data_IF_470009340431
#
_entry.id   IF_470009340431
#
_cell.length_a   1.000
_cell.length_b   1.000
_cell.length_c   1.000
_cell.angle_alpha   90.00
_cell.angle_beta   90.00
_cell.angle_gamma   90.00
#
_symmetry.space_group_name_H-M   'P 1'
#
loop_
_entity.id
_entity.type
_entity.pdbx_description
1 polymer ?
#
# COMPACT_ATOMS: atom_id res chain seq x y z
N UNK A 1 2.87 16.61 -19.01
CA UNK A 1 1.95 17.53 -20.15
C UNK A 1 1.04 18.09 -18.29
N UNK A 2 0.24 17.39 -17.55
CA UNK A 2 -0.52 17.37 -17.09
C UNK A 2 0.09 17.65 -15.41
N UNK A 3 0.89 17.05 -15.32
CA UNK A 3 1.46 17.58 -13.87
C UNK A 3 1.94 19.17 -13.60
N UNK A 4 2.41 19.44 -14.99
CA UNK A 4 3.17 20.95 -15.26
C UNK A 4 1.95 22.24 -14.99
N UNK A 5 0.55 21.57 -15.57
CA UNK A 5 -0.42 22.71 -15.63
C UNK A 5 -1.44 22.91 -14.24
N UNK A 6 -1.31 21.54 -13.56
CA UNK A 6 -1.64 21.40 -11.75
C UNK A 6 -0.77 22.15 -11.14
N UNK A 7 0.56 22.10 -10.79
CA UNK A 7 1.91 22.65 -10.12
C UNK A 7 1.58 24.32 -10.17
N UNK A 8 1.47 24.70 -11.45
CA UNK A 8 1.27 26.17 -11.82
C UNK A 8 0.13 26.83 -11.00
N UNK A 9 -0.50 26.13 -10.98
CA UNK A 9 -1.93 26.62 -9.77
C UNK A 9 -1.80 26.54 -8.48
N UNK A 10 -0.40 26.21 -7.82
CA UNK A 10 -0.09 26.29 -6.53
C UNK A 10 -0.78 25.17 -5.93
N UNK A 11 -0.57 25.34 -4.27
CA UNK A 11 -1.51 24.31 -3.27
C UNK A 11 -2.75 24.21 -3.04
N UNK A 12 -3.46 25.52 -3.91
CA UNK A 12 -4.73 25.41 -3.99
C UNK A 12 -5.26 24.34 -5.05
N UNK A 13 -4.77 24.41 -5.86
CA UNK A 13 -4.83 23.93 -7.46
C UNK A 13 -4.36 22.54 -7.52
N UNK A 14 -3.65 21.83 -6.67
CA UNK A 14 -3.01 20.14 -6.05
C UNK A 14 -4.18 19.69 -5.84
N UNK A 15 -4.33 20.70 -4.13
CA UNK A 15 -5.65 20.08 -3.45
C UNK A 15 -7.13 20.02 -3.96
N UNK A 16 -7.25 20.91 -5.15
CA UNK A 16 -8.93 20.69 -5.34
C UNK A 16 -8.71 19.34 -6.94
N UNK A 17 -7.49 19.04 -6.95
CA UNK A 17 -7.54 17.97 -7.75
C UNK A 17 -7.24 16.53 -7.76
N UNK A 18 -6.27 16.50 -6.38
CA UNK A 18 -6.02 15.38 -5.71
C UNK A 18 -7.40 14.93 -4.71
N UNK A 19 -8.12 16.34 -3.98
CA UNK A 19 -9.34 15.93 -3.73
C UNK A 19 -10.90 15.02 -4.12
N UNK A 20 -10.78 15.06 -5.48
CA UNK A 20 -11.36 14.21 -6.34
C UNK A 20 -10.63 13.10 -6.82
N UNK A 21 -9.78 13.22 -7.54
CA UNK A 21 -8.93 11.88 -8.25
C UNK A 21 -8.73 10.68 -6.73
N UNK A 22 -8.45 11.38 -5.28
CA UNK A 22 -7.68 10.49 -4.47
C UNK A 22 -9.26 9.30 -3.61
N UNK A 23 -9.74 10.29 -3.31
CA UNK A 23 -11.00 9.14 -3.52
C UNK A 23 -11.58 8.29 -4.51
N UNK A 24 -11.39 8.70 -5.46
CA UNK A 24 -12.37 7.91 -6.83
C UNK A 24 -11.08 6.63 -7.25
N UNK A 25 -9.83 6.35 -7.04
CA UNK A 25 -8.53 5.99 -7.10
C UNK A 25 -8.57 4.95 -5.79
N UNK A 26 -8.82 5.22 -4.54
CA UNK A 26 -9.19 4.73 -3.24
C UNK A 26 -9.78 3.44 -3.19
N UNK A 27 -11.25 3.79 -4.07
CA UNK A 27 -12.54 3.27 -3.97
C UNK A 27 -12.46 2.50 -4.93
N UNK A 28 -11.82 2.83 -6.47
CA UNK A 28 -11.31 1.59 -7.08
C UNK A 28 -10.36 0.49 -6.65
N UNK A 29 -9.35 0.80 -6.22
CA UNK A 29 -8.55 0.33 -5.56
C UNK A 29 -9.19 -1.22 -5.11
N UNK A 30 -9.71 -0.40 -3.55
CA UNK A 30 -10.42 -1.22 -2.18
C UNK A 30 -11.27 -2.48 -2.98
N UNK A 31 -12.31 -1.74 -3.79
CA UNK A 31 -13.46 -2.42 -4.49
C UNK A 31 -12.67 -3.98 -5.01
N UNK A 32 -11.93 -3.50 -6.17
CA UNK A 32 -11.33 -4.45 -7.17
C UNK A 32 -10.26 -5.61 -6.16
N UNK A 33 -9.44 -5.41 -5.07
CA UNK A 33 -9.15 -5.78 -4.15
C UNK A 33 -10.36 -6.87 -3.38
N UNK A 34 -11.20 -6.75 -2.42
CA UNK A 34 -11.88 -6.96 -2.17
C UNK A 34 -12.86 -8.01 -3.26
N UNK A 35 -12.81 -7.92 -4.53
CA UNK A 35 -13.56 -9.00 -5.55
C UNK A 35 -12.54 -10.21 -5.58
N UNK A 36 -11.06 -9.81 -5.81
CA UNK A 36 -10.22 -10.87 -5.94
C UNK A 36 -9.83 -11.35 -4.21
N UNK A 37 -10.06 -10.86 -3.12
CA UNK A 37 -9.91 -11.42 -2.17
C UNK A 37 -11.17 -12.52 -1.89
N UNK A 38 -12.73 -11.86 -2.30
CA UNK A 38 -13.47 -12.64 -2.11
C UNK A 38 -13.80 -13.80 -3.47
N UNK A 39 -12.68 -14.12 -4.17
CA UNK A 39 -12.45 -15.07 -5.60
C UNK A 39 -11.06 -16.40 -4.73
N UNK A 40 -10.72 -15.25 -3.78
CA UNK A 40 -9.52 -16.50 -2.83
C UNK A 40 -10.03 -16.58 -1.53
N UNK A 41 -11.15 -16.74 -1.37
CA UNK A 41 -11.47 -16.45 0.24
C UNK A 41 -10.86 -17.95 1.03
N UNK A 42 -10.43 -19.13 0.10
CA UNK A 42 -9.70 -20.07 0.56
C UNK A 42 -8.75 -19.90 1.20
N UNK A 43 -8.09 -19.40 0.18
CA UNK A 43 -6.76 -18.95 0.52
C UNK A 43 -5.88 -17.76 1.66
N UNK A 44 -7.18 -16.69 1.60
CA UNK A 44 -6.68 -15.77 2.86
C UNK A 44 -6.25 -16.63 4.27
N UNK A 45 -7.11 -17.75 5.02
CA UNK A 45 -6.01 -18.15 6.21
C UNK A 45 -4.49 -18.41 6.13
N UNK A 46 -4.68 -19.32 4.71
CA UNK A 46 -3.26 -19.29 4.62
C UNK A 46 -2.74 -18.20 4.22
N UNK A 47 -2.48 -17.32 3.41
CA UNK A 47 -1.94 -16.64 3.70
C UNK A 47 -1.48 -15.63 5.04
N UNK A 48 -2.91 -15.44 5.96
CA UNK A 48 -1.94 -14.64 7.27
C UNK A 48 -1.86 -15.69 7.65
N UNK A 49 -1.75 -17.46 7.72
CA UNK A 49 -1.14 -17.71 8.81
C UNK A 49 0.28 -17.84 8.25
N UNK A 50 0.99 -17.62 6.59
CA UNK A 50 2.01 -17.43 6.12
C UNK A 50 2.81 -16.21 6.72
N UNK A 51 2.05 -15.00 6.47
CA UNK A 51 2.87 -13.90 7.21
C UNK A 51 2.88 -13.85 9.05
N UNK A 52 2.47 -14.49 9.45
CA UNK A 52 2.33 -14.81 10.99
C UNK A 52 3.75 -15.64 11.18
N UNK A 53 3.79 -17.16 10.67
CA UNK A 53 5.02 -17.97 10.19
C UNK A 53 5.96 -16.97 10.04
N UNK A 54 6.50 -16.42 8.73
CA UNK A 54 7.46 -16.13 7.99
C UNK A 54 7.98 -15.09 9.07
N UNK A 55 6.90 -14.07 9.85
CA UNK A 55 7.10 -12.84 10.33
C UNK A 55 8.31 -13.59 12.01
N UNK A 56 7.68 -15.08 12.50
CA UNK A 56 8.44 -15.86 13.99
C UNK A 56 9.33 -16.66 12.87
N UNK A 57 9.59 -16.99 12.17
CA UNK A 57 9.96 -18.38 11.54
C UNK A 57 11.24 -17.92 10.37
N UNK A 58 12.24 -17.17 10.45
CA UNK A 58 12.57 -16.85 9.38
C UNK A 58 13.54 -18.23 8.95
N UNK A 59 13.06 -18.39 7.31
CA UNK A 59 13.38 -19.28 6.98
C UNK A 59 14.52 -20.65 7.47
N UNK A 60 14.21 -21.76 8.02
CA UNK A 60 15.19 -22.18 9.32
C UNK A 60 16.64 -23.33 8.47
N UNK A 61 17.55 -22.20 8.63
CA UNK A 61 18.60 -22.92 8.22
C UNK A 61 19.94 -21.97 9.07
N UNK A 62 19.88 -22.80 10.21
CA UNK A 62 21.75 -23.11 11.03
C UNK A 62 21.48 -21.57 11.47
N UNK A 63 21.75 -21.35 12.83
CA UNK A 63 22.26 -20.65 13.82
C UNK A 63 22.96 -19.03 13.94
N UNK A 64 22.72 -18.32 12.12
CA UNK A 64 23.37 -17.37 11.85
C UNK A 64 22.87 -16.44 10.70
N UNK A 65 22.35 -17.31 9.94
CA UNK A 65 21.53 -16.68 8.44
C UNK A 65 19.98 -16.09 8.68
N UNK A 66 19.68 -16.65 9.53
CA UNK A 66 18.30 -16.66 10.09
C UNK A 66 18.08 -15.28 10.67
N UNK A 67 19.27 -15.00 11.77
CA UNK A 67 19.00 -13.28 12.22
C UNK A 67 18.94 -12.42 10.97
N UNK A 68 20.04 -13.32 10.18
CA UNK A 68 20.49 -11.86 9.00
C UNK A 68 19.13 -11.45 8.02
N UNK A 69 18.38 -12.82 7.84
CA UNK A 69 17.21 -12.61 6.65
C UNK A 69 15.84 -12.42 7.65
N UNK A 70 15.93 -12.37 8.65
CA UNK A 70 14.90 -11.59 9.54
C UNK A 70 15.31 -10.24 9.88
N UNK A 71 16.51 -10.36 10.39
CA UNK A 71 16.53 -8.47 10.51
C UNK A 71 16.82 -7.66 8.65
N UNK A 72 16.74 -8.60 7.63
CA UNK A 72 16.86 -7.96 6.40
C UNK A 72 15.33 -7.81 6.08
N UNK A 73 14.45 -8.79 6.31
CA UNK A 73 13.28 -8.26 6.37
C UNK A 73 12.02 -7.40 7.44
N UNK A 74 12.21 -7.38 8.53
CA UNK A 74 12.17 -6.37 9.03
C UNK A 74 12.82 -5.26 8.69
N UNK A 75 14.17 -5.06 8.28
CA UNK A 75 14.62 -3.63 7.60
C UNK A 75 13.62 -3.16 6.09
N UNK A 76 13.43 -4.19 5.74
CA UNK A 76 12.84 -4.00 4.18
C UNK A 76 11.23 -3.48 4.50
N UNK A 77 10.79 -4.09 5.48
CA UNK A 77 9.61 -3.43 5.69
C UNK A 77 9.36 -2.66 6.74
N UNK A 78 9.98 -2.29 7.54
CA UNK A 78 10.04 -1.01 8.34
C UNK A 78 10.30 0.05 7.35
N UNK A 79 11.43 -0.31 6.26
CA UNK A 79 11.95 1.18 5.77
C UNK A 79 10.71 1.65 4.96
N UNK A 80 10.28 0.33 3.84
CA UNK A 80 8.72 0.25 3.20
C UNK A 80 7.84 1.06 3.95
N UNK A 81 7.72 0.43 5.27
CA UNK A 81 6.36 1.07 6.09
C UNK A 81 6.43 2.32 6.07
N UNK A 82 7.65 2.75 6.78
CA UNK A 82 8.18 4.09 7.08
C UNK A 82 7.95 4.98 5.53
N UNK A 83 8.61 5.01 4.29
CA UNK A 83 8.16 5.00 3.40
C UNK A 83 6.64 5.46 2.94
N UNK A 84 5.90 4.64 2.67
CA UNK A 84 4.25 4.84 2.36
C UNK A 84 3.87 6.02 3.33
N UNK A 85 3.84 5.80 4.78
CA UNK A 85 2.93 6.72 5.23
C UNK A 85 3.83 7.98 5.69
N UNK A 86 5.05 7.64 5.48
CA UNK A 86 6.32 9.33 5.99
C UNK A 86 6.23 9.05 7.13
N UNK A 87 5.82 8.63 8.48
CA UNK A 87 5.54 8.51 9.50
C UNK A 87 7.53 8.60 10.19
N UNK A 88 7.79 9.70 10.61
CA UNK A 88 9.02 9.90 10.99
C UNK A 88 9.75 10.93 10.27
N UNK A 89 9.35 11.09 9.11
CA UNK A 89 10.22 11.86 7.69
C UNK A 89 10.18 13.42 7.98
N UNK A 90 8.95 13.99 8.45
CA UNK A 90 8.64 15.20 9.07
C UNK A 90 8.16 16.05 7.69
N UNK A 91 7.35 15.30 6.91
CA UNK A 91 6.97 15.52 5.96
C UNK A 91 5.21 15.64 6.06
N UNK A 92 4.41 15.15 6.68
CA UNK A 92 3.25 14.85 6.93
C UNK A 92 2.69 16.72 7.77
N UNK A 93 3.69 16.74 8.77
CA UNK A 93 3.45 18.33 8.93
C UNK A 93 3.66 19.21 8.20
N UNK A 94 4.20 19.54 7.52
CA UNK A 94 3.71 20.04 5.93
C UNK A 94 2.85 20.67 5.66
N UNK A 95 1.70 19.06 5.50
CA UNK A 95 0.59 18.93 5.02
C UNK A 95 -0.17 19.72 6.04
N UNK A 96 -0.14 19.30 6.99
CA UNK A 96 -1.04 19.57 8.30
C UNK A 96 -1.01 21.06 8.31
N UNK A 97 -0.04 21.91 8.32
CA UNK A 97 0.23 23.38 8.10
C UNK A 97 -0.47 24.14 7.29
N UNK A 98 -0.69 23.43 6.05
CA UNK A 98 -1.40 23.81 5.04
C UNK A 98 -3.04 23.75 5.21
N UNK A 99 -3.17 23.03 6.18
CA UNK A 99 -4.54 22.45 6.73
C UNK A 99 -5.35 23.74 7.30
N UNK A 100 -6.69 24.27 7.06
CA UNK A 100 -7.34 25.02 7.78
C UNK A 100 -7.82 24.29 8.61
N UNK A 101 -7.37 24.42 9.92
CA UNK A 101 -8.09 23.85 11.27
C UNK A 101 -8.37 24.97 12.47
N UNK A 102 -8.76 25.22 13.07
CA UNK A 102 -9.24 25.76 14.33
C UNK A 102 -8.56 24.70 15.39
N UNK A 103 -8.15 23.56 15.51
CA UNK A 103 -8.27 22.47 16.51
C UNK A 103 -7.19 21.70 16.21
N UNK A 104 -5.81 21.77 16.37
CA UNK A 104 -4.71 21.05 16.72
C UNK A 104 -5.12 19.53 16.43
N UNK A 105 -6.26 19.49 17.59
CA UNK A 105 -6.12 17.70 17.83
C UNK A 105 -7.15 16.91 16.96
N UNK A 106 -7.82 17.94 16.34
CA UNK A 106 -8.70 17.40 15.12
C UNK A 106 -7.88 16.95 14.03
N UNK A 107 -6.71 17.97 13.49
CA UNK A 107 -6.10 17.73 12.82
C UNK A 107 -5.28 16.58 12.81
N UNK A 108 -4.44 16.48 13.95
CA UNK A 108 -3.66 15.11 14.40
C UNK A 108 -4.62 14.08 14.22
N UNK A 109 -5.69 13.82 14.62
CA UNK A 109 -7.27 12.95 14.26
C UNK A 109 -7.09 12.52 13.07
N UNK A 110 -7.19 13.51 12.38
CA UNK A 110 -7.30 13.21 10.47
C UNK A 110 -5.80 12.69 10.19
N UNK A 111 -4.77 13.41 10.43
CA UNK A 111 -3.55 12.93 9.78
C UNK A 111 -3.38 11.51 10.04
N UNK A 112 -3.84 10.95 11.79
CA UNK A 112 -3.25 9.26 12.04
C UNK A 112 -4.49 8.91 11.31
N UNK A 113 -5.70 8.88 10.89
CA UNK A 113 -6.38 8.15 9.87
C UNK A 113 -6.10 8.17 8.45
N UNK A 114 -5.20 9.01 7.79
CA UNK A 114 -4.42 8.50 6.90
C UNK A 114 -3.63 7.50 6.33
N UNK A 115 -2.88 7.90 7.67
CA UNK A 115 -1.42 6.31 7.95
C UNK A 115 -2.35 5.17 8.08
N UNK A 116 -3.56 5.16 8.93
CA UNK A 116 -4.51 4.05 9.42
C UNK A 116 -4.72 3.47 7.62
N UNK A 117 -5.06 4.21 6.79
CA UNK A 117 -5.93 3.86 6.00
C UNK A 117 -4.98 3.36 4.94
N UNK A 118 -3.89 3.84 4.94
CA UNK A 118 -3.00 3.84 3.86
C UNK A 118 -1.97 2.34 4.15
N UNK A 119 -1.41 2.12 5.33
CA UNK A 119 -0.96 1.02 5.73
C UNK A 119 -1.55 -0.09 6.68
N UNK A 120 -2.50 0.07 7.25
CA UNK A 120 -3.55 -0.91 7.19
C UNK A 120 -4.28 -1.42 7.03
N UNK A 121 -5.22 -0.83 5.98
CA UNK A 121 -6.24 -1.27 5.00
C UNK A 121 -5.45 -1.42 3.28
N UNK A 122 -4.92 -0.37 3.04
CA UNK A 122 -4.24 -0.36 1.23
C UNK A 122 -3.11 -1.36 1.32
N UNK A 123 -2.36 -1.07 1.87
CA UNK A 123 -1.35 -1.87 2.05
C UNK A 123 -1.08 -3.34 2.38
N UNK A 124 -2.47 -3.76 3.39
CA UNK A 124 -2.62 -5.40 4.21
C UNK A 124 -3.32 -5.87 2.90
N UNK A 125 -4.46 -5.41 2.49
CA UNK A 125 -5.07 -6.03 1.28
C UNK A 125 -4.17 -6.01 0.11
N UNK A 126 -3.00 -5.13 -0.47
CA UNK A 126 -2.37 -5.62 -1.35
C UNK A 126 -1.40 -6.73 -1.16
N UNK A 127 -0.93 -6.78 0.21
CA UNK A 127 -0.07 -7.87 0.81
C UNK A 127 -1.14 -9.30 0.37
N UNK A 128 -2.10 -9.14 0.85
CA UNK A 128 -3.15 -10.05 0.70
C UNK A 128 -3.16 -10.64 -0.48
N UNK A 129 -3.83 -10.01 -1.47
CA UNK A 129 -3.67 -9.91 -3.06
C UNK A 129 -2.85 -10.78 -3.52
N UNK A 130 -1.10 -10.21 -3.11
CA UNK A 130 -0.08 -11.08 -3.50
C UNK A 130 0.15 -12.36 -2.88
N UNK A 131 -0.01 -12.39 -1.68
CA UNK A 131 -0.10 -13.94 -1.50
C UNK A 131 -1.04 -14.97 -1.37
N UNK A 132 -2.61 -14.58 -2.06
CA UNK A 132 -3.39 -15.53 -2.76
C UNK A 132 -2.84 -15.67 -3.68
N UNK A 133 -2.30 -15.07 -4.91
CA UNK A 133 -2.11 -15.40 -6.07
C UNK A 133 -0.89 -15.98 -6.46
N UNK A 134 -1.07 -16.57 -7.55
CA UNK A 134 0.67 -17.23 -7.71
C UNK A 134 1.55 -16.39 -8.19
N UNK A 135 1.14 -15.02 -9.00
CA UNK A 135 3.10 -14.62 -9.54
C UNK A 135 4.19 -14.56 -8.26
N UNK A 136 3.85 -14.49 -7.49
CA UNK A 136 5.01 -14.13 -6.62
C UNK A 136 5.94 -15.52 -6.26
N UNK A 137 5.53 -16.38 -6.69
CA UNK A 137 6.03 -17.64 -6.64
C UNK A 137 7.00 -17.89 -8.26
N UNK A 138 7.01 -17.05 -9.22
CA UNK A 138 7.21 -17.13 -10.53
C UNK A 138 8.25 -16.45 -10.42
N UNK A 139 8.98 -15.27 -9.69
CA UNK A 139 10.27 -14.62 -9.43
C UNK A 139 9.63 -13.43 -10.43
N UNK A 140 8.46 -13.06 -10.63
CA UNK A 140 8.25 -11.65 -11.36
C UNK A 140 8.70 -10.38 -10.59
N UNK A 141 9.52 -9.42 -11.27
CA UNK A 141 9.81 -8.12 -10.75
C UNK A 141 8.89 -7.80 -9.74
N UNK A 142 9.52 -6.68 -8.28
CA UNK A 142 8.73 -6.13 -7.04
C UNK A 142 7.57 -5.42 -7.49
N UNK A 143 7.90 -4.65 -9.03
CA UNK A 143 7.41 -3.27 -9.58
C UNK A 143 6.03 -4.29 -10.36
N UNK A 144 6.10 -5.16 -10.81
CA UNK A 144 5.05 -6.06 -11.56
C UNK A 144 3.96 -6.71 -10.74
N UNK A 145 4.50 -6.97 -9.81
CA UNK A 145 3.60 -7.97 -9.01
C UNK A 145 2.97 -8.01 -8.41
N UNK A 146 2.53 -6.36 -8.28
CA UNK A 146 1.01 -6.36 -7.89
C UNK A 146 -0.21 -6.75 -9.03
N UNK A 147 0.51 -5.82 -10.16
CA UNK A 147 -0.43 -5.39 -11.76
C UNK A 147 -0.17 -7.14 -11.86
N UNK A 148 0.41 -8.19 -12.25
CA UNK A 148 0.22 -9.19 -12.59
C UNK A 148 -0.77 -10.11 -11.26
N UNK A 149 -0.70 -9.95 -10.19
CA UNK A 149 -1.72 -10.46 -8.91
C UNK A 149 -3.08 -10.50 -8.98
N UNK A 150 -3.12 -8.99 -9.51
CA UNK A 150 -4.47 -8.31 -10.11
C UNK A 150 -5.38 -8.91 -11.39
N UNK A 151 -4.25 -9.45 -12.26
CA UNK A 151 -4.05 -9.86 -13.51
C UNK A 151 -4.66 -11.08 -13.46
N UNK A 152 -4.34 -12.04 -12.93
CA UNK A 152 -4.30 -13.54 -13.09
C UNK A 152 -5.66 -14.18 -12.17
N UNK A 153 -6.40 -12.74 -11.77
CA UNK A 153 -8.09 -12.86 -11.07
C UNK A 153 -9.15 -12.50 -11.67
N UNK A 154 -8.85 -10.68 -12.39
CA UNK A 154 -9.36 -10.20 -12.93
C UNK A 154 -9.59 -9.68 -14.50
N UNK A 155 -8.06 -10.82 -14.84
CA UNK A 155 -7.78 -10.23 -16.17
C UNK A 155 -7.29 -8.82 -16.32
N UNK A 156 -7.59 -8.37 -17.92
CA UNK A 156 -7.03 -7.43 -18.50
C UNK A 156 -7.66 -5.76 -17.29
N UNK A 157 -8.56 -6.44 -17.13
CA UNK A 157 -9.46 -5.36 -15.91
C UNK A 157 -9.13 -5.42 -14.50
N UNK A 158 -8.24 -6.36 -14.02
CA UNK A 158 -7.20 -6.02 -12.93
C UNK A 158 -6.19 -5.25 -13.24
N UNK A 159 -5.54 -5.39 -14.28
CA UNK A 159 -4.12 -4.62 -14.81
C UNK A 159 -4.23 -3.01 -14.80
N UNK A 160 -5.24 -2.94 -15.21
CA UNK A 160 -6.11 -1.21 -16.05
C UNK A 160 -6.33 -0.89 -14.59
N UNK A 161 -7.07 -1.30 -13.66
CA UNK A 161 -7.38 -0.79 -11.88
C UNK A 161 -6.10 -0.48 -11.35
N UNK A 162 -5.09 -1.42 -11.86
CA UNK A 162 -3.86 -0.96 -10.68
C UNK A 162 -2.78 -0.52 -11.26
N UNK A 163 -2.95 -0.04 -12.65
CA UNK A 163 -2.32 0.80 -13.42
C UNK A 163 -2.54 2.40 -13.07
N UNK A 164 -4.09 2.29 -13.18
CA UNK A 164 -4.66 3.40 -13.34
C UNK A 164 -4.95 4.55 -11.53
N UNK A 165 -4.89 3.23 -11.08
CA UNK A 165 -4.48 3.58 -9.10
C UNK A 165 -2.95 4.07 -9.30
N UNK A 166 -2.13 4.02 -9.74
CA UNK A 166 -0.51 3.84 -9.23
C UNK A 166 0.05 4.86 -9.52
N UNK A 167 -0.97 5.22 -11.07
CA UNK A 167 -0.13 6.40 -12.20
C UNK A 167 -0.83 7.57 -11.87
#
# INVERSE_FOLDING_TARGET
GMTGLVILGGITSIGRFTSVLVPFMIVGYVTSALVVLALHVTEIPQALASIVYHAWNPIAAGGGFAGATMAAAMRYGLARGVFSNESGLGSAPIAAAAARTDDPVRQALVSMTQTFIDTLVVCSMTALVILTATPWTQGIDAAQLTSASFGETLGHTGELVVTLSIT
#
